data_IF_608195262196
#
_entry.id   IF_608195262196
#
_cell.length_a   1.000
_cell.length_b   1.000
_cell.length_c   1.000
_cell.angle_alpha   90.00
_cell.angle_beta   90.00
_cell.angle_gamma   90.00
#
_symmetry.space_group_name_H-M   'P 1'
#
loop_
_entity.id
_entity.type
_entity.pdbx_description
1 polymer ?
#
# COMPACT_ATOMS: atom_id res chain seq x y z
N UNK A 1 -14.30 -3.12 -29.86
CA UNK A 1 -12.89 -2.63 -30.61
C UNK A 1 -13.35 -1.31 -31.56
N UNK A 2 -13.43 -0.16 -31.30
CA UNK A 2 -13.64 0.93 -32.06
C UNK A 2 -13.02 0.65 -33.39
N UNK A 3 -13.80 0.97 -34.29
CA UNK A 3 -13.72 1.01 -35.69
C UNK A 3 -13.87 2.78 -36.14
N UNK A 4 -13.21 3.10 -36.90
CA UNK A 4 -12.50 4.83 -36.89
C UNK A 4 -12.78 4.39 -38.45
N UNK A 5 -14.00 5.06 -39.03
CA UNK A 5 -14.57 4.64 -40.44
C UNK A 5 -14.81 6.51 -40.97
N UNK A 6 -14.19 6.73 -41.87
CA UNK A 6 -14.36 8.52 -42.84
C UNK A 6 -15.70 8.23 -43.65
N UNK A 7 -16.39 9.08 -43.37
CA UNK A 7 -17.49 9.34 -44.49
C UNK A 7 -17.77 10.48 -44.95
N UNK A 8 -17.61 10.58 -46.24
CA UNK A 8 -17.54 11.44 -47.27
C UNK A 8 -18.68 11.45 -47.70
N UNK A 9 -18.96 13.35 -47.60
CA UNK A 9 -20.47 14.04 -47.88
C UNK A 9 -19.96 14.77 -49.11
N UNK A 10 -19.94 14.49 -50.41
CA UNK A 10 -19.73 15.31 -51.38
C UNK A 10 -21.32 15.95 -52.12
N UNK A 11 -20.99 17.09 -52.69
CA UNK A 11 -21.99 17.96 -53.42
C UNK A 11 -21.73 18.11 -54.75
N UNK A 12 -22.16 18.55 -56.03
CA UNK A 12 -22.07 19.08 -56.94
C UNK A 12 -20.40 20.19 -57.17
N UNK A 13 -20.35 20.09 -55.56
CA UNK A 13 -19.51 21.93 -55.92
C UNK A 13 -18.14 21.34 -54.65
N UNK A 14 -18.67 20.88 -53.45
CA UNK A 14 -17.48 20.44 -52.75
C UNK A 14 -17.25 18.71 -52.15
N UNK A 15 -16.48 17.75 -51.51
CA UNK A 15 -16.67 17.55 -51.20
C UNK A 15 -15.90 17.41 -49.46
N UNK A 16 -16.82 17.11 -48.50
CA UNK A 16 -16.16 17.21 -46.88
C UNK A 16 -16.15 16.08 -46.47
N UNK A 17 -15.67 15.79 -45.33
CA UNK A 17 -15.53 14.22 -44.67
C UNK A 17 -15.76 14.42 -43.29
N UNK A 18 -16.22 13.41 -42.40
CA UNK A 18 -16.45 13.63 -41.29
C UNK A 18 -16.17 12.46 -40.76
N UNK A 19 -14.87 12.47 -39.85
CA UNK A 19 -14.49 11.12 -39.12
C UNK A 19 -15.81 10.35 -37.96
N UNK A 20 -16.21 9.61 -37.88
CA UNK A 20 -17.37 8.99 -37.37
C UNK A 20 -16.40 7.72 -36.27
N UNK A 21 -16.43 7.55 -35.32
CA UNK A 21 -16.17 6.63 -34.68
C UNK A 21 -17.32 5.27 -34.51
N UNK A 22 -17.42 4.15 -34.86
CA UNK A 22 -18.11 3.34 -35.00
C UNK A 22 -17.92 2.38 -34.42
N UNK A 23 -19.44 1.66 -33.26
CA UNK A 23 -19.29 0.34 -32.58
C UNK A 23 -19.69 -0.67 -33.31
N UNK A 24 -18.92 -1.75 -33.76
CA UNK A 24 -18.90 -3.11 -34.68
C UNK A 24 -19.61 -4.02 -33.84
N UNK A 25 -21.17 -3.71 -32.74
CA UNK A 25 -21.26 -5.15 -32.49
C UNK A 25 -22.90 -6.05 -33.59
N UNK A 26 -22.62 -6.71 -33.79
CA UNK A 26 -23.38 -7.78 -34.78
C UNK A 26 -25.24 -7.53 -35.23
N UNK A 27 -25.20 -6.64 -36.57
CA UNK A 27 -26.36 -6.91 -36.35
C UNK A 27 -26.74 -5.48 -37.77
N UNK A 28 -26.43 -5.55 -39.28
CA UNK A 28 -26.63 -5.24 -40.13
C UNK A 28 -27.25 -5.68 -40.81
N UNK A 29 -28.34 -4.74 -41.15
CA UNK A 29 -29.86 -4.98 -41.65
C UNK A 29 -29.92 -4.09 -42.86
N UNK A 30 -29.67 -4.77 -44.09
CA UNK A 30 -29.64 -4.18 -45.51
C UNK A 30 -31.19 -3.59 -45.58
N UNK A 31 -31.80 -2.25 -45.73
CA UNK A 31 -32.84 -2.73 -46.53
C UNK A 31 -32.56 -1.92 -47.85
N UNK A 32 -33.66 -2.62 -48.88
CA UNK A 32 -33.15 -2.14 -50.17
C UNK A 32 -34.38 -0.98 -50.35
N UNK A 33 -32.93 0.02 -50.75
CA UNK A 33 -33.84 1.47 -51.45
C UNK A 33 -34.41 1.14 -52.76
N UNK A 34 -35.63 1.32 -53.14
CA UNK A 34 -36.38 1.29 -54.19
C UNK A 34 -36.14 2.22 -55.32
N UNK A 35 -34.29 2.27 -56.22
CA UNK A 35 -34.67 2.85 -56.84
C UNK A 35 -32.95 2.81 -57.60
N UNK A 36 -33.66 3.04 -59.33
CA UNK A 36 -32.85 2.84 -60.51
C UNK A 36 -31.28 2.92 -60.34
N UNK A 37 -30.73 3.11 -59.21
CA UNK A 37 -29.36 3.49 -59.04
C UNK A 37 -28.83 3.12 -57.71
N UNK A 38 -27.98 1.71 -57.99
CA UNK A 38 -27.42 0.98 -56.70
C UNK A 38 -26.85 1.50 -55.25
N UNK A 39 -27.81 2.23 -55.00
CA UNK A 39 -27.31 3.22 -53.58
C UNK A 39 -28.00 2.05 -52.71
N UNK A 40 -27.51 1.84 -51.78
CA UNK A 40 -27.77 1.27 -50.03
C UNK A 40 -27.97 2.29 -49.21
N UNK A 41 -29.09 2.49 -48.47
CA UNK A 41 -29.70 2.92 -47.35
C UNK A 41 -28.66 2.17 -45.96
N UNK A 42 -27.71 2.75 -45.44
CA UNK A 42 -27.64 1.93 -44.13
C UNK A 42 -28.52 2.48 -43.42
N UNK A 43 -29.32 2.27 -42.46
CA UNK A 43 -29.81 2.78 -41.12
C UNK A 43 -29.16 1.93 -39.65
N UNK A 44 -28.12 2.77 -39.57
CA UNK A 44 -28.24 2.57 -38.02
C UNK A 44 -28.39 3.33 -37.04
N UNK A 45 -28.98 2.48 -36.46
CA UNK A 45 -29.84 2.76 -35.41
C UNK A 45 -28.52 3.53 -34.03
N UNK A 46 -28.35 4.64 -33.82
CA UNK A 46 -27.42 5.38 -32.45
C UNK A 46 -28.22 4.59 -31.42
N UNK A 47 -27.60 3.04 -31.15
CA UNK A 47 -27.60 2.70 -29.70
C UNK A 47 -27.06 4.07 -28.89
N UNK A 48 -28.56 4.55 -27.99
CA UNK A 48 -28.18 5.74 -27.17
C UNK A 48 -26.90 5.93 -26.71
N UNK A 49 -26.16 6.49 -26.79
CA UNK A 49 -24.43 6.37 -25.88
C UNK A 49 -24.78 6.01 -24.17
N UNK A 50 -24.73 5.23 -24.01
CA UNK A 50 -24.73 4.91 -22.66
C UNK A 50 -23.72 5.67 -21.91
N UNK A 51 -24.00 6.94 -21.22
CA UNK A 51 -23.01 7.43 -20.28
C UNK A 51 -22.49 6.40 -19.55
N UNK A 52 -20.90 6.12 -19.53
CA UNK A 52 -20.13 5.53 -19.01
C UNK A 52 -20.87 5.62 -17.78
N UNK A 53 -21.72 4.88 -17.29
CA UNK A 53 -22.10 5.16 -15.88
C UNK A 53 -21.19 5.07 -14.91
N UNK A 54 -20.17 6.76 -14.63
CA UNK A 54 -20.21 6.60 -13.27
C UNK A 54 -21.52 6.08 -12.59
N UNK A 55 -21.60 4.64 -12.31
CA UNK A 55 -22.21 3.91 -10.82
C UNK A 55 -21.66 5.04 -9.81
N UNK A 56 -23.02 5.55 -9.56
CA UNK A 56 -22.61 6.33 -8.36
C UNK A 56 -22.12 5.61 -7.15
N UNK A 57 -20.81 5.67 -7.04
CA UNK A 57 -20.40 4.53 -5.98
C UNK A 57 -21.09 4.20 -5.20
N UNK A 58 -21.74 3.21 -4.20
CA UNK A 58 -22.22 3.46 -3.11
C UNK A 58 -21.06 3.15 -2.27
N UNK A 59 -21.04 4.52 -1.66
CA UNK A 59 -20.27 4.17 -0.72
C UNK A 59 -19.83 2.94 0.36
N UNK A 60 -18.93 2.28 0.30
CA UNK A 60 -18.68 0.91 1.18
C UNK A 60 -18.54 1.49 2.59
N UNK A 61 -19.94 1.01 3.13
CA UNK A 61 -20.43 1.67 4.11
C UNK A 61 -19.26 0.70 5.19
N UNK A 62 -18.74 -0.37 5.30
CA UNK A 62 -18.16 -1.11 5.41
C UNK A 62 -16.76 -0.72 5.72
N UNK A 63 -16.05 -0.50 4.45
CA UNK A 63 -15.17 0.23 4.82
C UNK A 63 -14.80 1.29 5.33
N UNK A 64 -15.97 2.25 5.25
CA UNK A 64 -16.04 4.09 6.24
C UNK A 64 -15.97 3.36 7.27
N UNK A 65 -16.95 2.23 7.60
CA UNK A 65 -16.55 1.86 9.61
C UNK A 65 -15.31 1.82 10.29
N UNK A 66 -14.33 0.84 8.91
CA UNK A 66 -13.45 0.34 9.94
C UNK A 66 -12.51 1.23 9.70
N UNK A 67 -12.10 2.45 8.93
CA UNK A 67 -11.87 3.57 8.88
C UNK A 67 -11.86 4.34 10.18
N UNK A 68 -13.50 4.95 10.33
CA UNK A 68 -14.02 5.99 11.20
C UNK A 68 -13.33 5.55 12.62
N UNK A 69 -13.52 3.90 12.62
CA UNK A 69 -12.72 3.01 13.92
C UNK A 69 -11.40 3.23 14.29
N UNK A 70 -10.55 3.34 12.70
CA UNK A 70 -9.02 3.46 13.27
C UNK A 70 -9.01 5.17 13.66
N UNK A 71 -9.61 5.86 13.16
CA UNK A 71 -9.30 7.24 13.52
C UNK A 71 -10.09 7.84 14.87
N UNK A 72 -11.32 6.94 15.49
CA UNK A 72 -11.65 6.98 16.65
C UNK A 72 -10.10 6.71 18.06
N UNK A 73 -9.53 5.28 17.03
CA UNK A 73 -8.51 4.76 18.18
C UNK A 73 -7.41 5.66 18.24
N UNK A 74 -6.84 6.65 16.96
CA UNK A 74 -6.25 7.43 16.99
C UNK A 74 -6.41 8.22 17.74
N UNK A 75 -7.68 9.20 18.30
CA UNK A 75 -8.14 10.51 18.65
C UNK A 75 -7.77 9.65 20.65
N UNK A 76 -8.30 8.56 20.94
CA UNK A 76 -8.68 7.74 22.36
C UNK A 76 -7.29 7.92 22.63
N UNK A 77 -6.05 7.56 21.88
CA UNK A 77 -4.72 7.01 21.76
C UNK A 77 -3.62 8.08 21.50
N UNK A 78 -4.62 9.13 21.51
CA UNK A 78 -3.05 10.60 21.03
C UNK A 78 -2.20 10.71 22.01
N UNK A 79 -2.79 10.83 23.02
CA UNK A 79 -2.10 10.95 24.26
C UNK A 79 -0.83 10.11 24.46
N UNK A 80 -0.99 8.78 24.43
CA UNK A 80 0.20 8.20 24.55
C UNK A 80 1.03 8.12 23.24
N UNK A 81 0.81 8.70 21.91
CA UNK A 81 1.03 8.30 20.97
C UNK A 81 2.17 9.94 20.79
N UNK A 82 1.30 11.20 21.47
CA UNK A 82 2.55 12.55 21.40
C UNK A 82 3.24 12.43 22.98
N UNK A 83 3.21 11.41 23.68
CA UNK A 83 3.66 11.43 24.90
C UNK A 83 5.50 10.38 24.34
N UNK A 84 4.93 9.44 23.34
CA UNK A 84 6.07 8.79 23.16
C UNK A 84 6.89 8.68 22.15
N UNK A 85 6.27 9.83 20.99
CA UNK A 85 7.01 9.99 19.58
C UNK A 85 8.49 10.68 19.72
N UNK A 86 8.30 11.78 20.63
CA UNK A 86 9.27 12.17 21.11
C UNK A 86 10.58 11.56 21.63
N UNK A 87 10.45 10.79 22.44
CA UNK A 87 11.42 9.87 22.83
C UNK A 87 11.81 8.34 21.99
N UNK A 88 11.07 8.42 20.81
CA UNK A 88 11.43 7.17 19.90
C UNK A 88 11.80 7.81 19.11
N UNK A 89 11.89 9.45 18.47
CA UNK A 89 12.88 10.48 17.69
C UNK A 89 13.81 10.83 18.41
N UNK A 90 14.28 10.48 19.91
CA UNK A 90 15.72 10.47 20.12
C UNK A 90 16.32 9.53 20.12
N UNK A 91 15.49 8.43 20.36
CA UNK A 91 16.19 7.09 20.36
C UNK A 91 16.48 6.82 18.78
N UNK A 92 16.36 7.27 17.45
CA UNK A 92 16.63 6.96 16.58
C UNK A 92 18.15 7.70 16.38
N UNK A 93 18.51 8.79 16.86
CA UNK A 93 19.69 9.49 16.73
C UNK A 93 20.61 9.29 18.18
N UNK A 94 20.63 8.12 18.92
CA UNK A 94 21.23 7.95 20.21
C UNK A 94 20.82 6.02 20.82
N UNK A 95 21.73 5.65 20.97
CA UNK A 95 21.34 4.09 21.36
C UNK A 95 21.43 4.12 22.96
N UNK A 96 21.46 5.28 23.52
CA UNK A 96 21.46 5.56 24.93
C UNK A 96 20.13 5.69 25.27
N UNK A 97 19.52 6.15 24.48
CA UNK A 97 18.38 7.44 24.84
C UNK A 97 17.01 5.62 24.59
N UNK A 98 17.71 4.88 23.99
CA UNK A 98 16.92 3.39 23.10
C UNK A 98 16.99 2.98 25.30
N UNK A 99 18.19 2.69 25.34
CA UNK A 99 17.60 2.43 27.01
C UNK A 99 16.90 2.50 27.82
N UNK A 100 17.37 4.31 27.78
CA UNK A 100 16.37 4.92 29.27
C UNK A 100 15.25 4.76 28.39
N UNK A 101 14.86 4.35 27.41
CA UNK A 101 13.06 4.21 27.05
C UNK A 101 12.56 3.45 27.61
N UNK A 102 13.87 2.25 27.55
CA UNK A 102 13.54 0.85 28.35
C UNK A 102 13.63 0.56 29.53
N UNK A 103 14.23 1.41 30.45
CA UNK A 103 13.92 1.39 31.98
C UNK A 103 13.32 2.13 32.66
N UNK A 104 12.48 3.16 31.89
CA UNK A 104 10.77 3.69 31.81
C UNK A 104 9.83 2.47 31.68
N UNK A 105 9.39 1.97 32.44
CA UNK A 105 8.55 1.02 32.19
C UNK A 105 6.81 1.57 31.42
N UNK A 106 6.92 2.46 32.55
CA UNK A 106 5.38 3.51 31.91
C UNK A 106 5.52 3.92 29.93
N UNK A 107 6.74 4.23 29.53
CA UNK A 107 7.09 4.99 28.52
C UNK A 107 7.08 4.02 27.52
N UNK A 108 7.95 2.71 27.97
CA UNK A 108 7.79 1.12 27.38
C UNK A 108 6.72 0.36 27.46
N UNK A 109 6.18 0.62 27.73
CA UNK A 109 4.32 0.01 27.90
C UNK A 109 3.18 0.97 26.31
N UNK A 110 3.53 2.58 26.91
CA UNK A 110 2.89 3.51 25.84
C UNK A 110 3.44 3.14 24.42
N UNK A 111 4.75 2.86 24.47
CA UNK A 111 5.39 2.41 23.50
C UNK A 111 4.73 1.08 22.29
N UNK A 112 4.74 0.12 23.28
CA UNK A 112 4.17 -1.18 22.94
C UNK A 112 2.92 -0.88 22.37
N UNK A 113 1.71 0.01 22.71
CA UNK A 113 0.36 0.48 22.53
C UNK A 113 0.56 1.57 20.83
N UNK A 114 1.88 2.27 21.26
CA UNK A 114 1.55 2.84 19.86
C UNK A 114 2.34 2.13 18.47
N UNK A 115 3.15 1.40 19.11
CA UNK A 115 3.51 -0.16 17.92
C UNK A 115 2.65 -0.81 16.90
N UNK A 116 1.42 -0.80 17.81
CA UNK A 116 -0.18 -1.95 17.77
C UNK A 116 -0.62 -0.82 16.46
N UNK A 117 -1.30 0.42 16.93
CA UNK A 117 -1.98 1.43 16.48
C UNK A 117 -0.44 1.70 14.49
N UNK A 118 0.33 2.05 15.26
CA UNK A 118 1.20 1.90 13.70
C UNK A 118 1.35 0.50 13.14
N UNK A 119 0.97 -0.75 13.67
CA UNK A 119 1.43 -1.84 12.59
C UNK A 119 -0.55 -1.75 11.51
N UNK A 120 -1.33 -1.32 12.70
CA UNK A 120 -2.86 -1.30 11.61
C UNK A 120 -2.75 0.10 10.90
N UNK A 121 -1.57 0.95 11.05
CA UNK A 121 -1.96 2.15 10.05
C UNK A 121 -1.44 1.99 8.67
N UNK A 122 -0.38 0.77 8.50
CA UNK A 122 0.08 0.07 6.98
C UNK A 122 -0.89 -0.21 6.28
N UNK A 123 -2.03 -1.48 6.61
CA UNK A 123 -2.97 -1.37 6.06
C UNK A 123 -4.30 -0.46 6.15
N UNK A 124 -4.64 0.13 6.44
CA UNK A 124 -5.76 1.22 6.91
C UNK A 124 -5.26 2.34 5.61
N UNK A 125 -4.17 2.80 5.49
CA UNK A 125 -3.84 3.84 4.98
C UNK A 125 -3.06 2.94 3.50
N UNK A 126 -2.94 2.19 3.09
CA UNK A 126 -2.49 1.67 1.87
C UNK A 126 -3.80 1.32 1.18
N UNK A 127 -4.77 0.67 1.66
CA UNK A 127 -6.17 0.52 1.66
C UNK A 127 -6.89 1.79 1.26
N UNK A 128 -7.05 2.39 1.72
CA UNK A 128 -7.20 3.93 1.69
C UNK A 128 -6.86 4.93 0.20
N UNK A 129 -5.15 4.65 -0.16
CA UNK A 129 -4.64 5.20 -0.93
C UNK A 129 -4.53 4.38 -2.39
N UNK A 130 -5.02 3.23 -2.33
CA UNK A 130 -5.29 2.31 -3.25
C UNK A 130 -6.43 1.18 -3.68
N UNK A 131 -7.68 2.11 -3.03
CA UNK A 131 -8.68 1.49 -3.46
C UNK A 131 -9.12 1.12 -4.59
N UNK A 132 -9.04 1.91 -5.85
CA UNK A 132 -9.64 1.84 -7.13
C UNK A 132 -8.73 0.55 -7.81
N UNK A 133 -7.26 0.76 -6.90
CA UNK A 133 -6.38 0.05 -8.12
C UNK A 133 -6.33 -1.48 -7.58
N UNK A 134 -6.83 -1.37 -5.60
CA UNK A 134 -6.73 -2.55 -5.69
C UNK A 134 -7.68 -3.95 -6.46
N UNK A 135 -9.05 -2.86 -6.34
CA UNK A 135 -10.08 -3.25 -7.29
C UNK A 135 -9.97 -3.59 -8.24
N UNK A 136 -9.17 -2.73 -9.55
CA UNK A 136 -9.10 -2.84 -10.95
C UNK A 136 -8.18 -3.98 -11.15
N UNK A 137 -6.74 -3.74 -10.78
CA UNK A 137 -5.57 -5.05 -10.82
C UNK A 137 -5.42 -5.87 -10.45
N UNK A 138 -6.34 -6.28 -8.89
CA UNK A 138 -6.22 -7.69 -8.15
C UNK A 138 -7.92 -8.05 -8.41
N UNK A 139 -8.58 -7.70 -8.78
CA UNK A 139 -9.60 -8.09 -8.53
C UNK A 139 -10.37 -8.54 -6.67
N UNK A 140 -9.80 -7.41 -6.58
CA UNK A 140 -9.95 -7.73 -4.63
C UNK A 140 -11.08 -6.62 -4.13
N UNK A 141 -11.84 -7.35 -3.18
CA UNK A 141 -12.70 -6.23 -2.32
C UNK A 141 -11.57 -5.78 -1.47
N UNK A 142 -11.46 -4.21 -1.06
CA UNK A 142 -10.97 -3.62 -0.37
C UNK A 142 -10.77 -4.15 0.87
N UNK A 143 -12.17 -4.39 1.69
CA UNK A 143 -12.25 -4.80 3.19
C UNK A 143 -10.98 -5.92 3.21
N UNK A 144 -11.30 -6.80 2.35
CA UNK A 144 -10.55 -8.25 2.55
C UNK A 144 -8.87 -8.31 2.35
N UNK A 145 -8.75 -7.39 1.57
CA UNK A 145 -7.24 -6.74 1.17
C UNK A 145 -6.94 -6.00 2.62
N UNK A 146 -7.28 -4.97 3.15
CA UNK A 146 -7.14 -4.84 4.33
C UNK A 146 -6.82 -5.61 5.60
N UNK A 147 -7.79 -6.79 5.62
CA UNK A 147 -7.63 -7.64 6.83
C UNK A 147 -6.70 -8.46 6.26
N UNK A 148 -6.78 -9.29 5.16
CA UNK A 148 -5.67 -10.15 4.43
C UNK A 148 -4.49 -9.34 4.86
N UNK A 149 -3.87 -8.07 4.34
CA UNK A 149 -2.87 -7.49 4.49
C UNK A 149 -2.47 -7.33 6.17
N UNK A 150 -3.27 -6.81 6.82
CA UNK A 150 -3.21 -6.85 8.08
C UNK A 150 -2.77 -8.53 8.95
N UNK A 151 -3.15 -9.14 8.45
CA UNK A 151 -3.42 -10.52 8.75
C UNK A 151 -1.82 -10.90 8.71
N UNK A 152 -1.00 -10.75 7.35
CA UNK A 152 -0.07 -11.19 7.13
C UNK A 152 0.95 -10.28 7.77
N UNK A 153 0.65 -8.97 8.38
CA UNK A 153 1.37 -8.22 8.73
C UNK A 153 1.77 -8.67 10.27
N UNK A 154 0.53 -9.16 10.81
CA UNK A 154 1.02 -10.57 11.91
C UNK A 154 1.44 -11.11 11.86
N UNK A 155 1.34 -12.43 11.37
CA UNK A 155 2.54 -13.28 10.84
C UNK A 155 3.40 -13.24 10.90
N UNK A 156 3.82 -12.01 9.99
CA UNK A 156 5.02 -11.07 9.56
C UNK A 156 5.93 -11.17 11.11
N UNK A 157 5.10 -10.24 11.87
CA UNK A 157 5.99 -9.93 13.56
C UNK A 157 6.05 -11.30 14.20
N UNK A 158 5.19 -12.20 13.98
CA UNK A 158 5.05 -13.06 14.63
C UNK A 158 6.50 -14.11 14.26
N UNK A 159 6.35 -14.66 12.86
CA UNK A 159 7.66 -15.32 12.59
C UNK A 159 9.24 -14.56 13.06
N UNK A 160 9.14 -13.30 12.72
CA UNK A 160 10.35 -12.23 13.28
C UNK A 160 10.65 -12.76 14.62
N UNK A 161 9.38 -12.55 15.91
CA UNK A 161 9.35 -12.99 17.04
C UNK A 161 9.94 -14.07 17.66
N UNK A 162 9.43 -15.65 16.58
CA UNK A 162 10.10 -16.85 16.78
C UNK A 162 11.62 -17.31 16.49
N UNK A 163 11.68 -16.24 15.16
CA UNK A 163 13.55 -15.84 15.26
C UNK A 163 14.36 -15.33 16.20
N UNK A 164 13.38 -14.38 16.88
CA UNK A 164 14.90 -13.35 17.70
C UNK A 164 14.69 -14.62 19.06
N UNK A 165 13.34 -15.40 19.63
CA UNK A 165 13.64 -16.39 21.05
C UNK A 165 14.24 -17.44 20.20
N UNK A 166 14.49 -18.10 19.16
CA UNK A 166 15.27 -19.16 18.86
C UNK A 166 16.90 -18.28 18.97
N UNK A 167 16.87 -17.29 18.11
CA UNK A 167 18.70 -17.19 18.25
C UNK A 167 18.77 -16.62 19.54
N UNK A 168 17.90 -15.52 20.75
CA UNK A 168 18.57 -15.65 22.04
C UNK A 168 18.57 -17.18 22.61
N UNK A 169 17.27 -18.71 22.45
CA UNK A 169 17.96 -19.14 22.93
C UNK A 169 19.24 -20.05 22.26
N UNK A 170 19.73 -20.21 21.16
CA UNK A 170 21.03 -20.48 20.83
C UNK A 170 22.12 -19.60 21.07
N UNK A 171 22.29 -18.37 21.06
CA UNK A 171 23.51 -17.69 21.68
C UNK A 171 23.27 -17.53 23.39
N UNK A 172 22.37 -17.65 24.13
CA UNK A 172 21.64 -17.98 25.41
C UNK A 172 21.98 -15.99 26.01
N UNK A 173 21.64 -15.48 25.09
CA UNK A 173 21.51 -14.13 25.66
C UNK A 173 20.10 -13.68 25.49
N UNK A 174 19.16 -13.18 26.07
CA UNK A 174 17.98 -12.80 26.06
C UNK A 174 17.85 -11.60 25.70
N UNK A 175 19.20 -10.74 26.65
CA UNK A 175 19.13 -9.09 26.70
C UNK A 175 19.30 -8.39 25.22
N UNK A 176 19.93 -8.96 24.22
CA UNK A 176 20.46 -8.44 22.97
C UNK A 176 19.18 -8.50 21.71
N UNK A 177 18.62 -9.69 22.34
CA UNK A 177 17.59 -10.18 20.97
C UNK A 177 16.15 -9.50 21.21
N UNK A 178 16.01 -9.27 22.66
CA UNK A 178 14.81 -8.31 23.25
C UNK A 178 14.60 -7.02 22.80
N UNK A 179 15.93 -6.32 22.90
CA UNK A 179 16.41 -4.78 22.83
C UNK A 179 16.51 -4.67 21.49
N UNK A 180 16.62 -5.74 20.61
CA UNK A 180 16.40 -5.71 19.07
C UNK A 180 14.63 -5.63 18.21
N UNK A 181 14.49 -6.34 19.25
CA UNK A 181 12.85 -6.48 19.04
C UNK A 181 12.30 -4.94 19.09
N UNK A 182 12.77 -4.48 20.40
CA UNK A 182 12.15 -3.06 20.78
C UNK A 182 12.75 -1.95 20.32
N UNK A 183 13.73 -2.45 19.35
CA UNK A 183 14.28 -1.61 18.52
C UNK A 183 13.46 -1.52 16.99
N UNK A 184 12.79 -2.73 16.85
CA UNK A 184 12.19 -2.98 15.86
C UNK A 184 10.87 -2.48 15.48
N UNK A 185 10.42 -1.85 17.07
CA UNK A 185 8.89 -1.31 17.68
C UNK A 185 9.32 0.00 17.17
N UNK A 186 10.17 0.53 17.52
CA UNK A 186 10.15 2.03 17.53
C UNK A 186 10.51 3.10 15.78
N UNK A 187 11.11 1.73 15.16
CA UNK A 187 11.70 2.15 13.97
C UNK A 187 9.78 1.77 13.06
N UNK A 188 8.80 1.06 12.96
CA UNK A 188 7.68 0.92 12.83
C UNK A 188 6.71 2.39 13.27
N UNK A 189 6.73 2.88 14.55
CA UNK A 189 6.26 3.67 14.64
C UNK A 189 6.73 4.98 14.33
N UNK A 190 7.86 5.32 13.69
CA UNK A 190 9.32 6.12 12.75
C UNK A 190 8.49 6.25 11.61
N UNK A 191 8.01 4.77 11.09
CA UNK A 191 7.51 4.42 9.42
C UNK A 191 6.28 4.82 9.63
N UNK A 192 5.64 4.75 10.52
CA UNK A 192 3.96 5.03 10.30
C UNK A 192 4.05 6.86 10.02
N UNK A 193 4.77 7.46 10.97
CA UNK A 193 4.82 9.23 10.70
C UNK A 193 5.74 9.57 9.71
N UNK A 194 6.74 8.90 9.00
CA UNK A 194 7.45 9.10 7.74
C UNK A 194 6.60 9.10 6.56
N UNK A 195 5.72 8.03 6.61
CA UNK A 195 4.47 8.09 5.52
C UNK A 195 3.37 8.85 5.61
N UNK A 196 3.11 9.07 6.86
CA UNK A 196 1.55 9.77 6.82
C UNK A 196 2.03 11.10 5.69
N UNK A 197 2.69 12.08 5.45
CA UNK A 197 3.20 12.89 4.10
C UNK A 197 2.55 12.57 2.86
N UNK A 198 2.79 11.10 2.54
CA UNK A 198 2.02 10.64 1.34
C UNK A 198 0.59 10.43 1.13
N UNK A 199 0.40 9.73 2.25
CA UNK A 199 -1.47 9.88 2.49
C UNK A 199 -1.99 11.89 1.92
N UNK A 200 -1.39 12.47 2.77
CA UNK A 200 -1.95 14.08 2.42
C UNK A 200 -1.68 14.58 1.10
N UNK A 201 -0.46 14.29 0.39
CA UNK A 201 -0.17 14.69 -0.92
C UNK A 201 -1.36 13.36 -1.82
N UNK A 202 -1.65 12.73 -1.61
CA UNK A 202 -2.39 12.04 -2.33
C UNK A 202 -4.17 12.51 -2.24
N UNK A 203 -4.15 13.34 -0.64
CA UNK A 203 -5.77 13.74 -0.58
C UNK A 203 -5.41 15.10 -0.97
N UNK A 204 -4.54 15.69 -0.88
CA UNK A 204 -4.46 17.15 -1.88
C UNK A 204 -4.21 17.31 -3.23
N UNK A 205 -4.05 16.34 -4.08
CA UNK A 205 -3.39 16.02 -5.13
C UNK A 205 -4.02 15.57 -6.19
N UNK A 206 -5.24 15.52 -6.40
CA UNK A 206 -5.57 14.20 -7.95
C UNK A 206 -5.06 14.23 -8.96
N UNK A 207 -3.85 14.93 -9.11
CA UNK A 207 -2.58 14.20 -10.40
C UNK A 207 -2.54 13.34 -9.71
N UNK A 208 -2.00 12.80 -9.12
CA UNK A 208 -1.18 11.62 -8.76
C UNK A 208 -2.12 10.12 -8.70
N UNK A 209 -1.35 9.53 -9.37
CA UNK A 209 -2.18 8.09 -9.55
C UNK A 209 -2.00 7.49 -7.97
N UNK A 210 -2.83 6.79 -8.25
CA UNK A 210 -2.44 5.69 -7.02
C UNK A 210 -1.66 5.01 -6.87
N UNK A 211 -0.96 4.35 -7.95
CA UNK A 211 0.24 3.61 -7.56
C UNK A 211 1.13 4.78 -7.33
N UNK A 212 1.14 5.55 -7.88
CA UNK A 212 2.61 6.56 -7.65
C UNK A 212 2.15 6.96 -6.09
N UNK A 213 1.24 7.30 -5.91
CA UNK A 213 0.92 7.18 -4.06
C UNK A 213 1.51 6.28 -3.31
N UNK A 214 1.46 4.93 -3.74
CA UNK A 214 1.70 3.88 -3.32
C UNK A 214 3.74 3.57 -3.02
N UNK A 215 4.08 3.54 -4.54
CA UNK A 215 5.70 3.94 -4.32
C UNK A 215 6.37 5.22 -3.30
N UNK A 216 5.50 6.05 -3.34
CA UNK A 216 5.94 7.53 -2.47
C UNK A 216 5.88 6.49 -0.90
N UNK A 217 4.67 5.99 -0.88
CA UNK A 217 4.48 5.70 0.64
C UNK A 217 5.71 4.63 0.68
N UNK A 218 6.20 3.77 -0.31
CA UNK A 218 7.04 2.95 0.13
C UNK A 218 8.36 3.27 0.38
N UNK A 219 9.42 4.24 -1.14
CA UNK A 219 10.20 5.02 -1.15
C UNK A 219 10.19 5.79 0.40
N UNK A 220 9.75 6.25 0.99
CA UNK A 220 9.24 6.89 2.59
C UNK A 220 9.91 6.01 3.44
N UNK A 221 9.75 4.69 3.28
CA UNK A 221 9.85 3.83 4.50
C UNK A 221 11.18 3.26 4.29
N UNK A 222 11.30 2.88 3.13
CA UNK A 222 13.42 2.79 2.91
C UNK A 222 14.63 3.53 3.38
N UNK A 223 14.32 4.87 3.82
CA UNK A 223 15.67 5.35 4.53
C UNK A 223 15.39 4.94 6.14
N UNK A 224 14.33 4.86 6.57
CA UNK A 224 14.13 4.11 8.12
C UNK A 224 14.51 2.92 8.10
N UNK A 225 14.31 2.06 7.25
CA UNK A 225 14.92 0.78 7.38
C UNK A 225 16.64 0.82 7.17
N UNK A 226 16.89 1.33 6.35
CA UNK A 226 17.96 1.95 6.72
C UNK A 226 19.05 2.18 7.71
N UNK A 227 18.17 3.07 8.51
CA UNK A 227 18.40 3.37 9.70
C UNK A 227 18.22 2.21 10.54
N UNK A 228 17.53 1.33 10.43
CA UNK A 228 16.79 0.21 11.37
C UNK A 228 18.44 -0.86 11.30
N UNK A 229 18.53 -1.20 10.21
CA UNK A 229 19.37 -2.26 9.69
C UNK A 229 20.92 -1.61 10.36
N UNK A 230 20.98 -0.19 10.07
CA UNK A 230 22.41 0.28 10.98
C UNK A 230 22.24 0.07 12.15
N UNK A 231 21.51 0.48 13.06
CA UNK A 231 21.27 0.36 14.20
C UNK A 231 20.69 -0.88 15.16
N UNK A 232 21.06 -1.80 13.98
CA UNK A 232 20.84 -4.12 14.44
C UNK A 232 22.60 -3.96 14.41
N UNK A 233 22.93 -3.43 13.66
CA UNK A 233 24.31 -3.94 13.57
C UNK A 233 25.05 -3.19 14.95
N UNK A 234 24.98 -2.12 15.12
CA UNK A 234 25.42 -1.36 16.24
C UNK A 234 25.00 -1.95 17.53
N UNK A 235 23.84 -2.64 17.73
CA UNK A 235 23.59 -3.39 18.65
C UNK A 235 24.41 -4.34 18.85
N UNK A 236 24.18 -5.61 17.43
CA UNK A 236 25.28 -6.58 17.99
C UNK A 236 26.59 -6.90 18.02
N UNK A 237 27.37 -5.97 17.29
CA UNK A 237 29.00 -5.73 17.60
C UNK A 237 28.87 -4.96 19.09
N UNK A 238 28.09 -4.17 19.56
CA UNK A 238 28.23 -3.38 20.84
C UNK A 238 28.69 -4.60 21.98
N UNK A 239 27.57 -5.84 21.38
CA UNK A 239 27.74 -7.04 22.35
C UNK A 239 28.40 -8.19 22.07
N UNK A 240 29.48 -7.72 21.60
CA UNK A 240 30.61 -8.80 21.32
C UNK A 240 30.48 -9.97 20.36
N UNK A 241 28.98 -9.61 19.62
CA UNK A 241 29.11 -10.99 18.37
C UNK A 241 30.13 -10.39 17.22
N UNK A 242 30.76 -11.59 16.50
CA UNK A 242 30.98 -11.48 15.27
C UNK A 242 30.39 -10.76 14.51
N UNK A 243 31.04 -9.88 13.25
CA UNK A 243 30.78 -9.35 12.35
C UNK A 243 30.18 -10.60 11.25
N UNK A 244 30.52 -11.66 11.35
CA UNK A 244 30.02 -13.08 10.67
C UNK A 244 28.76 -13.91 11.37
N UNK A 245 28.15 -13.18 12.03
CA UNK A 245 27.14 -13.20 12.74
C UNK A 245 25.90 -12.64 12.72
N UNK A 246 26.35 -11.00 12.55
CA UNK A 246 25.34 -9.85 11.85
C UNK A 246 25.11 -10.58 10.21
N UNK A 247 26.10 -11.10 9.33
CA UNK A 247 25.83 -11.63 8.39
C UNK A 247 24.80 -12.81 8.21
N UNK A 248 24.76 -13.23 9.29
CA UNK A 248 23.64 -14.72 9.32
C UNK A 248 22.52 -13.92 9.94
N UNK A 249 22.24 -13.27 10.52
CA UNK A 249 21.55 -12.43 10.88
C UNK A 249 20.56 -11.72 9.91
N UNK A 250 21.21 -10.63 9.47
CA UNK A 250 21.21 -10.12 8.01
C UNK A 250 19.69 -11.39 6.96
N UNK A 251 21.14 -12.20 6.49
CA UNK A 251 20.47 -13.30 6.28
C UNK A 251 19.19 -14.16 6.25
N UNK A 252 19.48 -14.62 7.45
CA UNK A 252 18.14 -15.69 8.45
C UNK A 252 17.09 -14.43 8.29
N UNK A 253 17.34 -13.75 9.05
CA UNK A 253 16.23 -12.92 9.79
C UNK A 253 15.42 -11.62 8.77
N UNK A 254 16.26 -11.21 7.67
CA UNK A 254 15.81 -10.16 7.10
C UNK A 254 15.46 -10.49 5.86
N UNK A 255 16.45 -11.22 5.18
CA UNK A 255 16.76 -11.34 3.70
C UNK A 255 15.19 -12.07 3.40
N UNK A 256 15.50 -13.52 4.26
CA UNK A 256 14.97 -14.82 4.06
C UNK A 256 13.76 -14.48 3.50
N UNK A 257 13.02 -14.11 5.20
CA UNK A 257 11.29 -13.61 4.75
C UNK A 257 10.76 -12.74 3.67
N UNK A 258 12.19 -11.97 3.52
CA UNK A 258 11.36 -11.40 1.93
C UNK A 258 11.72 -12.20 0.87
N UNK A 259 12.59 -12.62 0.62
CA UNK A 259 12.85 -13.50 -0.13
C UNK A 259 11.71 -14.77 -0.87
N UNK A 260 11.41 -15.36 0.06
CA UNK A 260 10.55 -16.27 0.40
C UNK A 260 9.28 -15.64 -0.26
N UNK A 261 8.37 -14.55 0.73
CA UNK A 261 7.46 -13.66 0.23
C UNK A 261 7.56 -13.44 -1.29
N UNK A 262 8.68 -12.63 -1.55
CA UNK A 262 8.83 -12.64 -3.52
C UNK A 262 8.85 -13.93 -4.20
N UNK A 263 9.24 -14.91 -3.81
CA UNK A 263 9.29 -15.93 -4.60
C UNK A 263 7.98 -16.37 -4.67
N UNK A 264 7.13 -16.67 -3.55
CA UNK A 264 5.84 -17.18 -3.45
C UNK A 264 4.93 -16.15 -4.29
N UNK A 265 4.74 -14.94 -4.19
CA UNK A 265 4.68 -14.29 -5.49
C UNK A 265 4.29 -13.92 -6.78
N UNK A 266 5.73 -14.19 -7.13
CA UNK A 266 6.30 -14.39 -8.49
C UNK A 266 5.88 -15.84 -9.04
N UNK A 267 5.77 -16.87 -8.00
CA UNK A 267 5.06 -18.70 -8.31
C UNK A 267 3.79 -18.85 -8.57
N UNK A 268 3.07 -17.87 -8.38
CA UNK A 268 1.94 -17.87 -8.30
C UNK A 268 1.39 -17.08 -9.12
#
# INVERSE_FOLDING_TARGET
>A
MFRQDTLYVSDSVSCRYVIVNTYSEQGENYLPADSLWSSSTKSMTMVPFRPESKETEKPDVFLSVIIISFFIILIVFSREIISTVPAVFKSLSNLRDHYKLEDKLVLSQQRNVVFVISLLYFPVITTLIANDYITIEFDIYPPFFLIGFFIFLLLYGLAKKLIFKLLSWINRDKVTFNLLEKVGYNHVIIAAIFTFPSVLIKSFSSSITEERAVMILTLSAIPILFVYLYRSYQIIIGHQFSPFFYILYLCGAEILPLVLIANFTLSL
#
